data_IF_469341805643
#
_entry.id   IF_469341805643
#
_cell.length_a   1.000
_cell.length_b   1.000
_cell.length_c   1.000
_cell.angle_alpha   90.00
_cell.angle_beta   90.00
_cell.angle_gamma   90.00
#
_symmetry.space_group_name_H-M   'P 1'
#
loop_
_entity.id
_entity.type
_entity.pdbx_description
1 polymer ?
#
# COMPACT_ATOMS: atom_id res chain seq x y z
N UNK A 1 -3.81 -17.00 7.25
CA UNK A 1 -4.71 -15.29 6.72
C UNK A 1 -5.22 -14.93 8.10
N UNK A 2 -4.38 -13.99 9.12
CA UNK A 2 -4.77 -12.85 9.99
C UNK A 2 -5.37 -12.11 8.80
N UNK A 3 -6.67 -11.95 9.58
CA UNK A 3 -7.81 -11.27 8.58
C UNK A 3 -7.19 -9.31 8.59
N UNK A 4 -7.03 -9.19 7.18
CA UNK A 4 -6.53 -7.56 7.03
C UNK A 4 -7.38 -7.08 7.38
N UNK A 5 -6.85 -6.02 8.16
CA UNK A 5 -7.35 -4.81 9.26
C UNK A 5 -8.23 -3.92 8.75
N UNK A 6 -9.60 -4.61 8.98
CA UNK A 6 -10.74 -4.03 7.65
C UNK A 6 -11.21 -3.01 8.40
N UNK A 7 -11.14 -2.73 9.58
CA UNK A 7 -11.46 -1.26 10.65
C UNK A 7 -10.63 -0.44 10.05
N UNK A 8 -9.30 -0.35 10.43
CA UNK A 8 -8.80 0.92 9.77
C UNK A 8 -8.79 0.92 8.46
N UNK A 9 -8.51 0.31 7.26
CA UNK A 9 -8.78 0.26 6.27
C UNK A 9 -10.71 1.04 5.90
N UNK A 10 -11.77 0.91 6.87
CA UNK A 10 -12.97 1.50 6.58
C UNK A 10 -12.42 3.12 6.89
N UNK A 11 -11.81 3.33 8.23
CA UNK A 11 -11.59 4.81 8.88
C UNK A 11 -10.90 5.18 7.34
N UNK A 12 -10.05 4.96 6.60
CA UNK A 12 -9.24 5.11 5.45
C UNK A 12 -9.80 5.21 4.13
N UNK A 13 -11.26 4.65 4.00
CA UNK A 13 -12.12 4.61 2.77
C UNK A 13 -12.84 6.16 3.70
N UNK A 14 -13.70 6.25 4.71
CA UNK A 14 -14.47 7.61 4.96
C UNK A 14 -13.61 8.80 5.16
N UNK A 15 -12.51 8.54 5.26
CA UNK A 15 -11.52 10.07 5.16
C UNK A 15 -11.24 9.99 3.84
N UNK A 16 -10.63 9.04 2.68
CA UNK A 16 -11.00 9.73 1.55
C UNK A 16 -12.21 9.89 0.70
N UNK A 17 -13.45 9.39 1.26
CA UNK A 17 -14.63 10.31 0.51
C UNK A 17 -15.59 10.85 1.30
N UNK A 18 -14.66 11.69 2.46
CA UNK A 18 -15.42 12.79 3.34
C UNK A 18 -15.24 14.12 2.54
N UNK A 19 -16.09 14.73 1.79
CA UNK A 19 -16.18 16.26 1.64
C UNK A 19 -15.86 16.88 2.99
N UNK A 20 -16.49 16.87 3.83
CA UNK A 20 -15.34 17.39 4.97
C UNK A 20 -15.67 16.83 6.31
N UNK A 21 -14.46 17.07 6.43
CA UNK A 21 -14.16 16.35 7.86
C UNK A 21 -14.32 16.20 8.92
N UNK A 22 -14.66 17.62 9.64
CA UNK A 22 -16.12 17.99 10.40
C UNK A 22 -17.54 16.85 10.44
N UNK A 23 -18.07 16.74 9.67
CA UNK A 23 -19.33 16.26 9.67
C UNK A 23 -19.06 14.64 9.39
N UNK A 24 -17.54 14.02 9.05
CA UNK A 24 -17.08 12.68 9.17
C UNK A 24 -16.56 12.40 10.34
N UNK A 25 -16.17 13.38 11.08
CA UNK A 25 -15.74 12.68 12.20
C UNK A 25 -16.97 13.14 13.49
N UNK A 26 -18.02 13.80 13.39
CA UNK A 26 -19.79 14.38 14.17
C UNK A 26 -20.17 12.74 13.82
N UNK A 27 -19.90 12.09 12.61
CA UNK A 27 -20.70 10.76 12.52
C UNK A 27 -20.03 9.63 12.81
N UNK A 28 -19.17 10.19 12.90
CA UNK A 28 -17.89 8.64 13.19
C UNK A 28 -16.26 9.10 14.32
N UNK A 29 -16.96 9.77 15.65
CA UNK A 29 -16.42 10.13 16.80
C UNK A 29 -15.00 8.99 16.72
N UNK A 30 -15.28 8.01 17.03
CA UNK A 30 -13.75 7.03 17.06
C UNK A 30 -12.58 7.28 16.13
N UNK A 31 -12.96 8.09 15.25
CA UNK A 31 -11.86 8.06 14.04
C UNK A 31 -10.75 8.89 14.57
N UNK A 32 -11.05 9.97 15.34
CA UNK A 32 -10.39 10.79 15.99
C UNK A 32 -9.31 10.37 16.57
N UNK A 33 -9.45 9.02 17.39
CA UNK A 33 -8.78 8.28 18.45
C UNK A 33 -7.50 7.11 17.50
N UNK A 34 -8.26 6.96 16.39
CA UNK A 34 -7.72 6.01 15.56
C UNK A 34 -6.48 7.06 14.53
N UNK A 35 -6.52 8.09 14.75
CA UNK A 35 -5.47 9.20 13.33
C UNK A 35 -4.50 8.59 13.52
N UNK A 36 -3.40 8.27 14.39
CA UNK A 36 -2.51 7.78 14.88
C UNK A 36 -1.95 6.75 14.01
N UNK A 37 -3.38 5.54 14.11
CA UNK A 37 -2.75 4.30 13.98
C UNK A 37 -2.74 4.38 12.29
N UNK A 38 -3.78 5.31 12.22
CA UNK A 38 -4.16 5.70 10.37
C UNK A 38 -3.46 6.20 9.15
N UNK A 39 -2.59 6.96 10.18
CA UNK A 39 -1.10 7.76 9.33
C UNK A 39 -0.14 6.50 9.87
N UNK A 40 0.14 5.78 10.90
CA UNK A 40 0.81 4.74 10.59
C UNK A 40 0.76 3.64 9.55
N UNK A 41 -0.34 3.11 9.38
CA UNK A 41 -0.85 2.09 8.31
C UNK A 41 -0.89 2.79 6.96
N UNK A 42 -0.95 4.61 6.51
CA UNK A 42 -0.93 4.81 5.51
C UNK A 42 0.34 5.47 5.01
N UNK A 43 1.24 5.33 5.97
CA UNK A 43 3.03 5.65 5.81
C UNK A 43 3.49 4.29 5.31
N UNK A 44 3.24 3.34 6.32
CA UNK A 44 3.56 1.82 6.33
C UNK A 44 3.35 1.05 4.24
N UNK A 45 1.88 1.53 4.01
CA UNK A 45 1.46 1.19 2.37
C UNK A 45 1.60 2.18 1.61
N UNK A 46 2.27 3.36 1.89
CA UNK A 46 2.77 4.59 1.05
C UNK A 46 4.30 3.79 0.29
N UNK A 47 4.82 3.65 1.55
CA UNK A 47 6.15 3.18 1.59
C UNK A 47 6.10 1.81 0.78
N UNK A 48 5.28 0.79 0.97
CA UNK A 48 5.58 -0.61 0.11
C UNK A 48 4.99 -0.48 -1.61
N UNK A 49 4.41 0.59 -1.38
CA UNK A 49 3.92 1.05 -3.41
C UNK A 49 4.77 1.93 -4.03
N UNK A 50 5.48 2.69 -2.69
CA UNK A 50 6.66 3.44 -3.86
C UNK A 50 8.02 2.49 -3.80
N UNK A 51 8.08 1.54 -2.99
CA UNK A 51 9.18 0.32 -3.31
C UNK A 51 8.99 -0.66 -5.10
N UNK A 52 7.32 -0.49 -4.63
CA UNK A 52 6.93 -1.36 -6.32
C UNK A 52 7.17 -1.01 -7.44
N UNK A 53 6.83 0.47 -7.19
CA UNK A 53 6.66 1.57 -8.01
C UNK A 53 8.42 1.56 -8.90
N UNK A 54 9.28 1.82 -7.21
CA UNK A 54 10.90 1.29 -7.78
C UNK A 54 11.44 0.28 -8.66
N UNK A 55 10.53 -0.96 -8.18
CA UNK A 55 11.01 -2.08 -8.94
C UNK A 55 10.36 -1.91 -10.26
N UNK A 56 9.55 -1.25 -10.70
CA UNK A 56 8.99 -1.56 -11.77
C UNK A 56 9.95 -0.70 -12.54
N UNK A 57 10.23 0.57 -11.94
CA UNK A 57 11.30 2.10 -13.04
C UNK A 57 12.76 1.42 -12.90
N UNK A 58 13.20 0.77 -11.80
CA UNK A 58 14.39 0.24 -12.01
C UNK A 58 14.74 -1.83 -11.68
N UNK A 59 14.89 -2.14 -12.81
CA UNK A 59 15.12 -3.80 -13.15
C UNK A 59 16.10 -3.88 -12.20
N UNK A 60 17.04 -3.65 -11.68
CA UNK A 60 17.75 -3.65 -10.54
C UNK A 60 17.48 -3.58 -9.66
N UNK A 61 16.27 -2.94 -8.98
CA UNK A 61 16.44 -2.39 -7.71
C UNK A 61 15.85 -3.49 -6.80
N UNK A 62 16.06 -3.50 -5.19
CA UNK A 62 15.79 -4.50 -4.52
C UNK A 62 15.00 -3.37 -3.27
N UNK A 63 14.29 -3.82 -1.92
CA UNK A 63 13.80 -3.24 -1.32
C UNK A 63 13.57 -4.57 0.00
N UNK A 64 13.32 -4.49 1.55
CA UNK A 64 13.17 -4.98 2.53
C UNK A 64 11.79 -4.59 3.22
N UNK A 65 10.96 -5.43 3.60
CA UNK A 65 10.27 -4.95 4.43
C UNK A 65 10.37 -5.84 5.67
N UNK A 66 10.54 -5.38 7.07
CA UNK A 66 11.13 -5.32 8.04
C UNK A 66 9.42 -6.15 8.72
N UNK A 67 10.33 -7.36 9.69
CA UNK A 67 9.15 -8.55 9.73
C UNK A 67 8.43 -7.64 11.08
N UNK A 68 8.70 -6.57 11.67
CA UNK A 68 8.27 -5.53 12.80
C UNK A 68 6.89 -4.86 12.32
N UNK A 69 7.22 -4.22 10.91
CA UNK A 69 6.34 -3.60 9.74
C UNK A 69 5.13 -4.22 9.98
N UNK A 70 4.13 -4.59 10.65
CA UNK A 70 2.34 -5.56 10.51
C UNK A 70 1.98 -4.64 9.03
N UNK A 71 1.54 -3.60 9.01
CA UNK A 71 1.12 -3.00 7.80
C UNK A 71 1.71 -2.94 6.73
N UNK A 72 2.72 -2.95 6.89
CA UNK A 72 3.35 -2.90 5.30
C UNK A 72 3.35 -4.68 4.57
N UNK A 73 3.91 -5.29 5.61
CA UNK A 73 3.40 -6.94 5.33
C UNK A 73 2.47 -7.33 4.58
N UNK A 74 1.26 -6.83 5.64
CA UNK A 74 -0.25 -6.81 5.40
C UNK A 74 -0.46 -6.45 4.37
N UNK A 75 -0.21 -5.21 4.07
CA UNK A 75 -0.13 -4.97 2.08
C UNK A 75 0.19 -5.40 1.29
N UNK A 76 1.59 -5.41 1.60
CA UNK A 76 2.58 -6.46 0.52
C UNK A 76 1.91 -7.78 0.24
N UNK A 77 1.19 -8.72 1.55
CA UNK A 77 0.30 -9.74 0.95
C UNK A 77 -0.67 -9.29 0.50
N UNK A 78 -1.54 -8.78 0.40
CA UNK A 78 -2.74 -7.89 -0.09
C UNK A 78 -2.77 -7.64 -1.50
N UNK A 79 -1.35 -7.09 -1.80
CA UNK A 79 -0.82 -6.83 -3.13
C UNK A 79 -0.58 -8.23 -3.68
N UNK A 80 -0.13 -9.32 -2.99
CA UNK A 80 -0.02 -10.46 -3.80
C UNK A 80 -1.40 -11.29 -3.71
N UNK A 81 -2.34 -11.32 -3.06
CA UNK A 81 -3.29 -12.22 -3.18
C UNK A 81 -4.74 -10.96 -3.80
N UNK A 82 -4.75 -10.38 -4.23
CA UNK A 82 -5.55 -9.42 -5.05
C UNK A 82 -5.92 -10.18 -6.38
N UNK A 83 -6.70 -10.53 -6.94
CA UNK A 83 -6.58 -11.05 -8.31
C UNK A 83 -6.21 -10.40 -9.63
N UNK A 84 -6.76 -9.11 -9.44
CA UNK A 84 -5.59 -7.96 -10.46
C UNK A 84 -3.99 -8.25 -10.48
N UNK A 85 -3.73 -8.37 -9.28
CA UNK A 85 -1.95 -8.67 -9.10
C UNK A 85 -2.20 -10.41 -9.42
N UNK A 86 -2.47 -10.85 -8.81
CA UNK A 86 -2.41 -12.62 -9.58
C UNK A 86 -1.95 -12.96 -11.17
N UNK A 87 -3.15 -11.59 -11.82
CA UNK A 87 -3.31 -11.62 -13.40
C UNK A 87 -2.04 -11.11 -13.88
N UNK A 88 -1.44 -9.70 -12.93
CA UNK A 88 -0.60 -9.19 -13.23
C UNK A 88 1.07 -9.62 -12.84
N UNK A 89 1.41 -9.63 -11.66
CA UNK A 89 2.51 -10.02 -10.73
C UNK A 89 3.30 -12.11 -10.79
N UNK A 90 2.00 -12.36 -11.29
CA UNK A 90 2.56 -13.89 -11.26
C UNK A 90 3.14 -13.82 -12.52
N UNK A 91 2.82 -13.38 -13.53
CA UNK A 91 3.39 -13.24 -14.62
C UNK A 91 4.67 -11.87 -15.18
N UNK A 92 4.47 -10.99 -14.39
CA UNK A 92 5.49 -9.88 -14.95
C UNK A 92 6.23 -9.49 -13.70
N UNK A 93 6.30 -9.78 -12.39
CA UNK A 93 6.82 -9.38 -11.13
C UNK A 93 7.07 -10.73 -10.48
N UNK A 94 7.49 -11.74 -10.79
CA UNK A 94 8.02 -12.79 -10.70
C UNK A 94 9.21 -12.11 -9.71
N UNK A 95 9.03 -12.42 -8.21
CA UNK A 95 10.06 -11.99 -7.74
C UNK A 95 10.80 -12.72 -6.21
N UNK A 96 11.81 -12.46 -6.57
CA UNK A 96 12.25 -13.26 -5.44
C UNK A 96 12.58 -12.87 -4.35
N UNK A 97 11.63 -13.29 -3.29
CA UNK A 97 11.33 -13.21 -1.98
C UNK A 97 12.36 -14.24 -1.08
N UNK A 98 13.50 -13.36 -0.50
CA UNK A 98 14.56 -14.27 0.45
C UNK A 98 13.83 -13.81 1.82
N UNK A 99 13.65 -14.84 3.20
CA UNK A 99 13.14 -14.71 4.25
C UNK A 99 14.37 -14.40 4.91
N UNK A 100 14.53 -13.39 5.47
CA UNK A 100 15.86 -13.27 6.70
C UNK A 100 15.15 -12.96 8.19
N UNK A 101 16.58 -13.04 8.81
CA UNK A 101 15.79 -13.39 10.49
C UNK A 101 15.02 -11.81 11.09
N UNK A 102 15.13 -10.72 10.23
CA UNK A 102 14.39 -9.57 10.64
C UNK A 102 13.84 -8.78 9.47
N UNK A 103 13.76 -9.48 8.31
CA UNK A 103 13.46 -8.65 6.90
C UNK A 103 13.23 -9.94 5.84
N UNK A 104 11.75 -9.31 5.23
CA UNK A 104 11.90 -10.02 4.07
C UNK A 104 12.49 -9.16 2.66
N UNK A 105 13.38 -9.81 2.21
CA UNK A 105 14.14 -9.01 0.74
C UNK A 105 13.82 -9.57 -0.27
N UNK A 106 13.33 -8.16 -0.94
CA UNK A 106 12.29 -8.80 -2.26
C UNK A 106 12.84 -8.37 -3.70
N UNK A 107 13.30 -8.63 -4.94
CA UNK A 107 14.02 -8.13 -5.72
C UNK A 107 12.74 -8.93 -7.03
N UNK A 108 13.16 -7.62 -7.98
CA UNK A 108 12.46 -8.48 -9.05
C UNK A 108 13.07 -9.93 -10.29
N UNK A 109 12.61 -10.28 -10.75
CA UNK A 109 13.35 -11.46 -11.65
C UNK A 109 13.34 -10.77 -13.05
N UNK A 110 14.31 -10.16 -13.70
CA UNK A 110 14.84 -9.59 -14.69
C UNK A 110 14.42 -10.22 -15.86
N UNK A 111 14.75 -11.61 -15.79
CA UNK A 111 14.66 -12.55 -16.74
C UNK A 111 13.26 -12.98 -17.63
N UNK A 112 12.40 -12.54 -16.81
CA UNK A 112 11.02 -12.92 -17.24
C UNK A 112 10.23 -12.22 -17.33
N UNK A 113 10.22 -10.66 -17.03
CA UNK A 113 9.19 -9.59 -17.45
C UNK A 113 9.05 -9.21 -18.60
N UNK A 114 7.36 -9.65 -19.16
CA UNK A 114 7.28 -8.75 -20.33
C UNK A 114 6.44 -7.46 -20.36
N UNK A 115 7.04 -6.13 -21.30
CA UNK A 115 6.69 -5.13 -21.33
C UNK A 115 5.79 -4.40 -20.85
N UNK A 116 4.69 -5.30 -21.99
CA UNK A 116 3.14 -4.61 -22.15
C UNK A 116 2.54 -4.63 -21.03
N UNK A 117 2.35 -5.06 -20.26
CA UNK A 117 2.02 -5.48 -18.80
C UNK A 117 2.37 -4.53 -17.78
N UNK A 118 3.70 -3.81 -17.98
CA UNK A 118 4.45 -2.88 -17.20
C UNK A 118 3.69 -2.02 -16.95
N UNK A 119 3.00 -1.05 -18.06
CA UNK A 119 2.12 0.12 -17.81
C UNK A 119 0.92 -0.29 -17.23
N UNK A 120 0.58 -1.08 -17.10
CA UNK A 120 -1.02 -1.14 -16.31
C UNK A 120 -0.75 -1.48 -14.49
N UNK A 121 0.56 -2.05 -14.51
CA UNK A 121 1.04 -2.45 -13.24
C UNK A 121 1.34 -0.76 -12.60
N UNK A 122 2.24 0.26 -13.99
CA UNK A 122 2.45 1.34 -12.93
C UNK A 122 1.32 2.03 -12.82
N UNK A 123 0.31 1.89 -13.82
CA UNK A 123 -1.12 2.97 -13.31
C UNK A 123 -1.72 2.46 -12.25
N UNK A 124 -1.87 1.08 -11.70
CA UNK A 124 -2.67 0.50 -10.74
C UNK A 124 -2.06 1.03 -9.14
N UNK A 125 -0.46 0.78 -9.01
CA UNK A 125 0.30 1.41 -7.94
C UNK A 125 0.27 3.05 -7.92
N UNK A 126 0.43 3.73 -9.13
CA UNK A 126 -0.01 5.02 -9.07
C UNK A 126 -1.51 5.71 -8.66
N UNK A 127 -2.14 4.96 -8.62
CA UNK A 127 -3.77 4.95 -8.39
C UNK A 127 -3.58 4.92 -6.68
N UNK A 128 -3.08 3.54 -6.12
CA UNK A 128 -3.24 3.27 -4.71
C UNK A 128 -2.06 4.39 -4.06
N UNK A 129 -1.14 5.28 -4.84
CA UNK A 129 -0.38 5.90 -3.81
C UNK A 129 -1.14 7.07 -3.76
N UNK A 130 -1.41 8.04 -4.63
CA UNK A 130 -3.01 8.91 -5.10
C UNK A 130 -3.72 8.46 -4.14
N UNK A 131 -4.58 7.48 -4.17
CA UNK A 131 -5.55 7.38 -2.61
C UNK A 131 -4.92 7.71 -1.56
N UNK A 132 -3.89 7.47 -0.97
CA UNK A 132 -3.14 7.67 0.25
C UNK A 132 -3.06 9.30 0.28
N UNK A 133 -2.73 9.84 -0.63
CA UNK A 133 -2.27 11.29 -0.75
C UNK A 133 -3.62 12.32 -1.00
N UNK A 134 -4.72 11.48 -1.20
CA UNK A 134 -5.78 12.36 -0.81
C UNK A 134 -6.56 12.23 0.82
N UNK A 135 -6.24 11.05 0.90
CA UNK A 135 -6.93 11.15 2.53
C UNK A 135 -5.82 11.40 3.54
N UNK A 136 -4.39 11.95 3.26
CA UNK A 136 -3.38 12.95 3.90
C UNK A 136 -3.92 14.47 3.93
N UNK A 137 -4.79 14.91 2.73
CA UNK A 137 -4.57 16.09 2.15
C UNK A 137 -6.08 16.34 3.26
N UNK A 138 -6.73 15.29 3.21
CA UNK A 138 -8.24 15.54 3.94
C UNK A 138 -7.56 15.45 5.21
N UNK A 139 -7.14 15.05 6.15
CA UNK A 139 -6.53 14.92 7.19
C UNK A 139 -5.62 16.47 7.39
N UNK A 140 -5.22 16.83 6.56
CA UNK A 140 -4.24 17.83 6.56
C UNK A 140 -5.10 19.24 6.68
N UNK A 141 -6.19 18.95 5.79
CA UNK A 141 -6.95 20.41 5.93
C UNK A 141 -8.17 20.85 7.03
N UNK A 142 -8.07 19.28 7.59
CA UNK A 142 -8.80 19.27 9.06
C UNK A 142 -8.33 20.28 10.26
N UNK A 143 -6.97 20.82 10.45
CA UNK A 143 -6.07 21.07 10.95
C UNK A 143 -6.07 22.81 10.82
N UNK A 144 -6.68 23.21 9.99
CA UNK A 144 -6.87 24.45 9.86
C UNK A 144 -8.71 24.96 9.81
#
# INVERSE_FOLDING_TARGET
MDRYDHELHYYIYLLKNCGNFEECVKNNVEMVSKIPEILEVVSQEISVAEHMLGLYCNKHSTFEIHKNSKYALDYFNYLQENFLYSIYCKKCLDMNISDLKNCYYCELNVEKAPNYRHELFGEYIHNEINVYFEVLNNLKNAVY
#
